data_IF_287907200651
#
_entry.id   IF_287907200651
#
_cell.length_a   1.000
_cell.length_b   1.000
_cell.length_c   1.000
_cell.angle_alpha   90.00
_cell.angle_beta   90.00
_cell.angle_gamma   90.00
#
_symmetry.space_group_name_H-M   'P 1'
#
loop_
_entity.id
_entity.type
_entity.pdbx_description
1 polymer ?
#
# COMPACT_ATOMS: atom_id res chain seq x y z
N UNK A 1 -22.80 -22.92 -10.21
CA UNK A 1 -23.23 -23.09 -8.36
C UNK A 1 -21.65 -22.69 -8.09
N UNK A 2 -21.60 -22.06 -7.03
CA UNK A 2 -20.34 -20.90 -5.87
C UNK A 2 -19.45 -22.42 -5.53
N UNK A 3 -18.24 -22.39 -6.53
CA UNK A 3 -17.20 -22.86 -5.53
C UNK A 3 -16.47 -21.59 -4.96
N UNK A 4 -16.76 -21.65 -3.68
CA UNK A 4 -15.97 -20.17 -2.87
C UNK A 4 -14.52 -20.15 -3.21
N UNK A 5 -13.69 -19.37 -3.62
CA UNK A 5 -12.41 -19.28 -3.53
C UNK A 5 -11.72 -19.73 -2.53
N UNK A 6 -11.41 -20.73 -1.67
CA UNK A 6 -10.90 -20.79 -0.40
C UNK A 6 -9.30 -21.01 -0.08
N UNK A 7 -9.08 -20.22 -0.52
CA UNK A 7 -7.27 -19.88 -0.49
C UNK A 7 -6.93 -18.54 -0.77
N UNK A 8 -7.63 -17.73 0.16
CA UNK A 8 -7.13 -16.15 0.01
C UNK A 8 -5.88 -16.23 1.23
N UNK A 9 -4.62 -16.14 0.46
CA UNK A 9 -3.50 -15.32 0.61
C UNK A 9 -3.21 -15.10 1.68
N UNK A 10 -2.24 -16.06 2.77
CA UNK A 10 -1.79 -15.16 3.97
C UNK A 10 -1.67 -13.77 3.40
N UNK A 11 -2.24 -12.97 3.61
CA UNK A 11 -1.87 -11.24 3.65
C UNK A 11 -0.14 -11.55 3.91
N UNK A 12 0.40 -11.17 3.63
CA UNK A 12 2.38 -11.18 3.63
C UNK A 12 1.90 -10.01 4.41
N UNK A 13 1.94 -10.22 5.99
CA UNK A 13 1.68 -9.43 7.47
C UNK A 13 3.44 -9.19 7.77
N UNK A 14 3.70 -8.33 7.37
CA UNK A 14 5.33 -7.73 8.50
C UNK A 14 5.26 -7.43 9.71
N UNK A 15 6.55 -8.05 10.32
CA UNK A 15 6.42 -7.51 11.79
C UNK A 15 6.37 -5.25 11.42
N UNK A 16 5.38 -4.90 12.66
CA UNK A 16 5.25 -3.63 12.35
C UNK A 16 3.45 -3.34 11.46
N UNK A 17 3.85 -4.09 10.91
CA UNK A 17 1.91 -3.99 10.17
C UNK A 17 1.01 -3.65 11.24
N UNK A 18 -0.11 -2.82 10.65
CA UNK A 18 -1.36 -2.51 11.49
C UNK A 18 -2.24 -3.52 11.40
N UNK A 19 -3.02 -4.53 12.33
CA UNK A 19 -3.72 -5.38 11.94
C UNK A 19 -5.12 -5.36 12.56
N UNK A 20 -6.25 -5.61 12.30
CA UNK A 20 -7.50 -5.82 12.82
C UNK A 20 -7.82 -7.35 12.60
N UNK A 21 -8.43 -7.87 14.03
CA UNK A 21 -9.04 -9.20 14.16
C UNK A 21 -10.72 -9.39 13.72
N UNK A 22 -10.85 -10.18 12.55
CA UNK A 22 -11.52 -10.66 11.78
C UNK A 22 -13.03 -11.33 12.43
N UNK A 23 -11.90 -12.67 12.95
CA UNK A 23 -12.80 -13.70 13.54
C UNK A 23 -12.20 -13.75 14.92
N UNK A 24 -13.53 -14.91 15.35
CA UNK A 24 -12.99 -15.27 16.89
C UNK A 24 -13.22 -14.37 17.96
N UNK A 25 -12.91 -14.59 19.19
CA UNK A 25 -13.31 -13.99 20.91
C UNK A 25 -12.69 -12.84 20.30
N UNK A 26 -11.63 -12.57 20.01
CA UNK A 26 -10.99 -11.13 19.77
C UNK A 26 -11.47 -10.13 18.32
N UNK A 27 -12.26 -10.58 17.76
CA UNK A 27 -12.95 -9.75 16.27
C UNK A 27 -13.15 -8.36 17.21
N UNK A 28 -12.35 -6.76 16.25
CA UNK A 28 -12.43 -6.14 16.05
C UNK A 28 -10.72 -5.46 17.29
N UNK A 29 -10.11 -6.29 17.30
CA UNK A 29 -9.03 -6.36 18.50
C UNK A 29 -8.02 -5.90 16.73
N UNK A 30 -7.58 -4.43 17.13
CA UNK A 30 -6.70 -3.70 16.33
C UNK A 30 -5.26 -3.53 17.47
N UNK A 31 -4.34 -3.41 16.29
CA UNK A 31 -2.76 -3.44 16.95
C UNK A 31 -1.82 -3.42 15.87
N UNK A 32 -0.50 -3.67 16.28
CA UNK A 32 0.85 -3.64 15.44
C UNK A 32 1.19 -5.41 15.87
N UNK A 33 1.87 -5.88 14.35
CA UNK A 33 2.07 -7.19 14.27
C UNK A 33 3.63 -6.79 15.36
N UNK A 34 4.02 -8.07 16.59
CA UNK A 34 5.32 -7.63 16.71
C UNK A 34 6.06 -9.15 16.67
N UNK A 35 5.65 -9.86 16.43
CA UNK A 35 6.25 -11.16 16.22
C UNK A 35 5.25 -12.32 14.98
N UNK A 36 6.32 -12.81 14.31
CA UNK A 36 5.32 -13.73 13.29
C UNK A 36 6.07 -14.81 13.62
N UNK A 37 5.42 -16.14 13.75
CA UNK A 37 5.13 -17.57 14.15
C UNK A 37 4.85 -17.90 12.89
N UNK A 38 5.69 -17.89 12.05
CA UNK A 38 4.80 -18.89 10.44
C UNK A 38 4.81 -20.52 10.49
N UNK A 39 5.37 -21.47 11.66
CA UNK A 39 5.54 -22.95 12.02
C UNK A 39 4.02 -22.73 12.43
N UNK A 40 4.02 -21.78 13.95
CA UNK A 40 2.68 -22.31 14.40
C UNK A 40 0.97 -21.60 14.10
N UNK A 41 1.70 -20.77 12.57
CA UNK A 41 0.81 -19.71 11.78
C UNK A 41 0.11 -18.97 13.04
N UNK A 42 0.52 -18.38 13.97
CA UNK A 42 0.12 -17.89 14.83
C UNK A 42 1.04 -16.02 14.97
N UNK A 43 0.47 -14.99 15.34
CA UNK A 43 0.92 -13.69 15.15
C UNK A 43 0.83 -12.84 16.68
N UNK A 44 2.10 -12.67 17.08
CA UNK A 44 1.70 -12.01 18.08
C UNK A 44 1.45 -10.05 18.06
N UNK A 45 0.45 -9.80 18.21
CA UNK A 45 -0.13 -8.48 18.28
C UNK A 45 0.00 -7.54 19.40
N UNK A 46 -0.06 -6.72 19.23
CA UNK A 46 0.04 -5.46 20.57
C UNK A 46 -0.66 -4.44 20.33
N UNK A 47 -1.77 -4.68 20.92
CA UNK A 47 -3.32 -3.25 20.91
C UNK A 47 -2.75 -2.10 21.24
N UNK A 48 -1.99 -2.25 21.53
CA UNK A 48 -1.27 -0.46 22.10
C UNK A 48 -2.13 -0.30 23.39
N UNK A 49 -1.58 1.02 24.01
CA UNK A 49 -1.97 1.74 25.35
C UNK A 49 -2.20 1.09 26.66
N UNK A 50 -0.79 0.10 26.87
CA UNK A 50 -0.38 -0.11 28.06
C UNK A 50 -0.80 -1.83 28.17
N UNK A 51 -1.79 -2.01 27.64
CA UNK A 51 -2.27 -3.74 27.12
C UNK A 51 -1.58 -4.72 27.14
N UNK A 52 -1.58 -5.98 27.50
CA UNK A 52 -0.91 -6.93 27.30
C UNK A 52 -1.32 -7.27 25.97
N UNK A 53 0.45 -8.21 25.64
CA UNK A 53 0.35 -8.67 23.94
C UNK A 53 -0.80 -9.79 23.81
N UNK A 54 -1.41 -10.21 22.48
CA UNK A 54 -2.40 -11.77 22.06
C UNK A 54 -1.59 -11.66 20.70
N UNK A 55 -1.72 -13.33 21.35
CA UNK A 55 -1.27 -14.18 20.55
C UNK A 55 -2.89 -14.69 19.33
N UNK A 56 -3.15 -14.50 17.96
CA UNK A 56 -4.26 -14.44 17.14
C UNK A 56 -3.43 -15.52 16.21
N UNK A 57 -4.04 -15.81 15.49
CA UNK A 57 -3.75 -16.90 14.25
C UNK A 57 -4.18 -16.42 13.31
N UNK A 58 -2.81 -16.15 12.21
CA UNK A 58 -2.77 -15.40 10.70
C UNK A 58 -4.00 -15.54 10.35
N UNK A 59 -4.98 -16.45 10.35
CA UNK A 59 -6.06 -16.27 9.32
C UNK A 59 -6.97 -15.47 9.74
N UNK A 60 -6.96 -15.25 10.95
CA UNK A 60 -8.09 -14.83 11.82
C UNK A 60 -7.34 -12.86 11.63
N UNK A 61 -6.36 -12.52 11.01
CA UNK A 61 -5.64 -11.19 10.54
C UNK A 61 -5.89 -10.27 9.58
N UNK A 62 -6.67 -9.10 9.10
CA UNK A 62 -6.24 -8.40 8.41
C UNK A 62 -5.29 -7.37 8.36
N UNK A 63 -4.96 -7.05 7.68
CA UNK A 63 -4.22 -5.37 7.65
C UNK A 63 -5.13 -4.71 7.50
N UNK A 64 -4.80 -3.45 8.81
CA UNK A 64 -5.85 -2.55 8.98
C UNK A 64 -5.32 -0.91 8.18
N UNK A 65 -5.99 -0.29 7.87
CA UNK A 65 -5.75 1.33 7.38
C UNK A 65 -6.70 1.74 7.94
N UNK A 66 -6.75 3.12 8.19
CA UNK A 66 -7.50 4.33 8.47
C UNK A 66 -7.97 5.32 6.83
N UNK A 67 -8.76 6.09 7.18
CA UNK A 67 -8.70 7.05 5.83
C UNK A 67 -7.64 8.20 6.53
N UNK A 68 -7.02 8.51 5.31
CA UNK A 68 -5.76 9.63 5.25
C UNK A 68 -4.20 8.99 5.65
N UNK A 69 -4.57 7.30 5.54
CA UNK A 69 -3.47 6.66 5.24
C UNK A 69 -2.53 6.56 4.07
N UNK A 70 -1.20 6.63 4.28
CA UNK A 70 -0.16 6.85 2.60
C UNK A 70 0.34 5.53 2.73
N UNK A 71 -0.31 4.85 1.29
CA UNK A 71 -0.11 3.26 1.37
C UNK A 71 0.37 3.56 -0.26
N UNK A 72 1.66 2.09 -0.11
CA UNK A 72 1.58 1.42 -1.40
C UNK A 72 1.29 0.70 -1.56
N UNK A 73 0.43 0.06 -3.00
CA UNK A 73 0.03 -0.73 -3.83
C UNK A 73 0.97 -1.98 -4.21
N UNK A 74 0.85 -3.28 -3.47
CA UNK A 74 2.06 -4.36 -3.96
C UNK A 74 1.78 -5.07 -5.01
N UNK A 75 0.54 -5.22 -5.55
CA UNK A 75 0.56 -6.33 -6.15
C UNK A 75 -1.52 -5.29 -7.16
N UNK A 76 -1.36 -5.77 -8.08
CA UNK A 76 -2.77 -5.76 -9.12
C UNK A 76 -2.17 -4.66 -10.42
N UNK A 77 -2.65 -3.48 -10.81
CA UNK A 77 -2.56 -3.29 -12.43
C UNK A 77 -2.23 -1.58 -11.85
N UNK A 78 -1.98 -1.74 -10.36
CA UNK A 78 -1.45 0.19 -9.62
C UNK A 78 -0.22 -0.36 -9.18
N UNK A 79 0.17 -1.71 -9.23
CA UNK A 79 1.61 -2.21 -8.46
C UNK A 79 2.84 -1.02 -8.29
N UNK A 80 3.29 -0.80 -7.40
CA UNK A 80 4.41 0.22 -7.77
C UNK A 80 3.96 1.60 -7.34
N UNK A 81 2.46 1.96 -7.15
CA UNK A 81 2.02 3.24 -7.22
C UNK A 81 1.70 3.45 -5.69
N UNK A 82 1.98 4.65 -5.29
CA UNK A 82 1.56 5.16 -3.90
C UNK A 82 0.24 5.93 -4.28
N UNK A 83 -0.43 5.90 -2.60
CA UNK A 83 -1.35 6.87 -2.29
C UNK A 83 -1.84 7.61 -1.31
N UNK A 84 -3.20 7.96 -1.40
CA UNK A 84 -3.68 8.10 0.21
C UNK A 84 -5.36 7.59 0.19
N UNK A 85 -5.13 6.24 1.34
CA UNK A 85 -6.70 5.90 1.08
C UNK A 85 -7.97 6.80 1.88
N UNK A 86 -8.82 7.14 0.65
CA UNK A 86 -9.98 7.81 1.02
C UNK A 86 -10.80 7.31 1.77
N UNK A 87 -11.27 5.85 1.00
CA UNK A 87 -12.15 5.18 1.78
C UNK A 87 -11.86 3.81 2.16
N UNK A 88 -12.53 3.16 3.24
CA UNK A 88 -12.27 1.65 3.78
C UNK A 88 -13.77 1.21 3.56
N UNK A 89 -13.94 -0.04 3.14
CA UNK A 89 -15.17 -0.73 3.15
C UNK A 89 -14.76 -2.54 3.02
N UNK A 90 -14.72 -2.70 4.30
CA UNK A 90 -14.43 -4.06 5.23
C UNK A 90 -13.12 -4.15 4.81
N UNK A 91 -12.38 -5.22 3.84
CA UNK A 91 -11.38 -5.39 3.52
C UNK A 91 -10.92 -4.85 1.53
N UNK A 92 -11.57 -4.00 1.27
CA UNK A 92 -11.26 -3.46 0.10
C UNK A 92 -10.88 -1.67 0.93
N UNK A 93 -10.00 -1.15 -0.05
CA UNK A 93 -9.40 0.50 0.36
C UNK A 93 -9.67 0.64 -0.96
N UNK A 94 -9.96 2.26 -0.83
CA UNK A 94 -9.88 2.94 -2.52
C UNK A 94 -9.23 3.97 -1.79
N UNK A 95 -7.77 3.89 -2.85
CA UNK A 95 -6.71 4.67 -2.53
C UNK A 95 -6.84 5.60 -3.84
N UNK A 96 -6.55 6.90 -3.04
CA UNK A 96 -6.26 8.47 -4.70
C UNK A 96 -4.52 8.18 -4.92
N UNK A 97 -4.20 8.04 -5.99
CA UNK A 97 -2.59 7.90 -6.05
C UNK A 97 -2.06 8.82 -6.56
N UNK A 98 -1.03 9.09 -6.23
CA UNK A 98 -0.20 10.51 -5.76
C UNK A 98 -0.01 10.80 -7.24
N UNK A 99 0.47 10.34 -8.32
CA UNK A 99 1.11 10.34 -9.79
C UNK A 99 -0.09 10.88 -10.60
N UNK A 100 -1.23 10.40 -10.89
CA UNK A 100 -2.05 10.98 -11.48
C UNK A 100 -3.37 10.60 -10.81
N UNK A 101 -4.32 11.74 -10.20
CA UNK A 101 -5.87 11.52 -9.59
C UNK A 101 -6.80 10.70 -10.02
N UNK A 102 -6.52 9.25 -9.11
CA UNK A 102 -7.02 8.17 -9.82
C UNK A 102 -7.51 7.25 -9.13
N UNK A 103 -8.88 7.23 -8.31
CA UNK A 103 -9.03 6.00 -7.56
C UNK A 103 -9.16 4.60 -8.21
N UNK A 104 -8.05 3.98 -7.14
CA UNK A 104 -7.91 2.44 -7.55
C UNK A 104 -8.42 1.42 -5.97
N UNK A 105 -9.27 1.17 -6.27
CA UNK A 105 -9.94 -0.13 -5.53
C UNK A 105 -8.49 -1.63 -5.43
N UNK A 106 -8.44 -1.80 -4.08
CA UNK A 106 -7.27 -2.29 -3.85
C UNK A 106 -7.54 -3.25 -2.52
N UNK A 107 -7.35 -4.42 -2.66
CA UNK A 107 -7.21 -5.37 -1.05
C UNK A 107 -6.33 -4.67 0.00
N UNK A 108 -7.13 -4.84 1.15
CA UNK A 108 -6.02 -4.24 2.06
C UNK A 108 -4.60 -5.15 2.24
N UNK A 109 -5.05 -6.50 1.88
CA UNK A 109 -4.03 -7.26 1.83
C UNK A 109 -2.50 -6.82 0.50
N UNK A 110 -2.89 -6.16 0.00
CA UNK A 110 -2.06 -5.53 -1.64
C UNK A 110 -1.87 -4.51 -1.00
N UNK A 111 -1.95 -3.77 0.11
CA UNK A 111 -1.12 -2.47 0.22
C UNK A 111 -0.14 -2.59 1.59
N UNK A 112 0.85 -1.92 1.44
CA UNK A 112 1.80 -1.52 3.08
C UNK A 112 1.49 0.09 3.58
N UNK A 113 1.74 0.64 4.58
CA UNK A 113 1.61 1.91 4.55
C UNK A 113 3.44 2.05 4.37
N UNK A 114 3.25 3.33 4.09
CA UNK A 114 4.38 4.20 3.25
C UNK A 114 4.65 5.57 3.48
N UNK A 115 5.72 5.58 4.13
CA UNK A 115 6.10 7.65 4.56
C UNK A 115 7.01 7.70 2.68
N UNK A 116 6.80 6.48 1.93
CA UNK A 116 7.38 6.94 0.43
C UNK A 116 5.92 7.99 -0.12
N UNK A 117 6.25 8.85 -0.48
CA UNK A 117 5.50 9.74 -1.38
C UNK A 117 6.29 8.89 -2.85
N UNK A 118 5.27 8.13 -3.57
CA UNK A 118 6.39 8.00 -5.06
C UNK A 118 6.05 9.35 -5.86
N UNK A 119 7.58 10.51 -5.72
CA UNK A 119 7.64 11.04 -6.38
C UNK A 119 8.13 10.45 -7.73
N UNK A 120 7.27 10.48 -8.74
CA UNK A 120 7.12 9.86 -10.08
C UNK A 120 9.24 9.94 -10.37
N UNK A 121 9.99 9.00 -11.33
CA UNK A 121 11.27 8.93 -11.61
C UNK A 121 11.62 9.93 -11.51
N UNK A 122 12.00 10.68 -10.36
CA UNK A 122 13.74 11.91 -10.35
C UNK A 122 14.55 11.75 -11.65
N UNK A 123 15.04 11.07 -11.99
CA UNK A 123 16.02 10.43 -12.87
C UNK A 123 16.35 9.27 -13.98
N UNK A 124 15.96 10.38 -15.31
CA UNK A 124 16.38 8.79 -16.95
C UNK A 124 17.89 8.99 -17.03
N UNK A 125 18.50 8.14 -16.57
CA UNK A 125 19.77 8.48 -17.45
C UNK A 125 20.64 10.09 -16.81
N UNK A 126 20.75 10.82 -18.11
CA UNK A 126 21.24 12.05 -17.88
C UNK A 126 19.81 13.64 -17.45
N UNK A 127 18.94 13.01 -17.63
CA UNK A 127 17.77 13.67 -17.00
C UNK A 127 17.32 14.01 -15.75
N UNK A 128 16.83 15.21 -15.02
CA UNK A 128 16.67 15.30 -13.75
C UNK A 128 15.33 15.76 -13.68
N UNK A 129 14.25 15.81 -13.09
CA UNK A 129 13.00 16.44 -12.44
C UNK A 129 13.90 17.85 -12.32
N UNK A 130 13.82 18.80 -13.23
CA UNK A 130 14.14 20.44 -12.73
C UNK A 130 15.37 20.59 -13.60
N UNK A 131 15.59 19.94 -14.55
CA UNK A 131 16.48 20.28 -15.40
C UNK A 131 15.96 21.08 -16.89
N UNK A 132 16.70 22.30 -17.24
CA UNK A 132 16.42 22.53 -18.36
C UNK A 132 16.98 22.14 -19.59
N UNK A 133 15.91 21.94 -20.51
CA UNK A 133 16.44 21.37 -21.85
C UNK A 133 15.87 22.14 -22.85
N UNK A 134 16.40 21.58 -24.25
CA UNK A 134 16.39 22.78 -24.88
C UNK A 134 15.27 21.41 -26.36
N UNK A 135 14.39 22.05 -26.33
CA UNK A 135 12.90 21.48 -27.27
C UNK A 135 13.34 21.95 -28.72
N UNK A 136 13.91 20.66 -29.53
CA UNK A 136 14.00 21.07 -31.19
C UNK A 136 12.75 20.42 -31.73
N UNK A 137 11.48 21.63 -32.26
CA UNK A 137 10.65 21.39 -32.21
C UNK A 137 11.12 21.77 -33.78
N UNK A 138 10.16 21.02 -34.79
CA UNK A 138 10.73 21.56 -36.20
C UNK A 138 10.09 22.35 -36.71
N UNK A 139 11.33 24.01 -36.51
CA UNK A 139 10.60 24.77 -36.89
C UNK A 139 10.87 25.84 -35.65
N UNK A 140 11.03 26.13 -34.35
CA UNK A 140 11.25 26.58 -33.32
C UNK A 140 12.37 26.06 -32.28
N UNK A 141 12.92 26.51 -31.83
CA UNK A 141 13.82 26.29 -30.66
C UNK A 141 13.32 26.82 -29.59
N UNK A 142 13.12 25.93 -28.60
CA UNK A 142 12.27 26.92 -27.05
C UNK A 142 12.98 25.83 -25.96
N UNK A 143 12.78 26.16 -24.50
CA UNK A 143 13.61 25.80 -23.80
C UNK A 143 12.12 25.56 -22.53
N UNK A 144 12.38 24.46 -22.07
CA UNK A 144 11.63 23.81 -21.36
C UNK A 144 12.28 23.57 -19.97
N UNK A 145 11.24 23.00 -19.04
CA UNK A 145 12.42 22.23 -17.59
C UNK A 145 11.30 21.34 -17.32
N UNK A 146 12.42 20.08 -17.22
CA UNK A 146 11.26 18.36 -16.60
C UNK A 146 10.77 19.24 -15.59
N UNK A 147 9.20 18.95 -15.72
CA UNK A 147 8.55 18.76 -14.59
C UNK A 147 7.62 17.52 -13.58
N UNK A 148 8.30 16.21 -14.75
CA UNK A 148 7.85 15.14 -14.49
C UNK A 148 8.43 14.08 -15.36
N UNK A 149 9.05 12.98 -15.21
CA UNK A 149 9.01 12.01 -15.86
C UNK A 149 8.41 10.28 -16.02
N UNK A 150 7.91 10.11 -16.70
CA UNK A 150 7.09 8.94 -17.28
C UNK A 150 7.99 8.03 -18.12
N UNK A 151 7.54 6.65 -17.13
CA UNK A 151 8.63 5.20 -18.86
C UNK A 151 7.03 5.24 -19.66
N UNK A 152 7.29 5.81 -20.66
CA UNK A 152 6.37 4.85 -22.04
C UNK A 152 6.77 3.74 -22.47
N UNK A 153 5.96 2.77 -22.20
CA UNK A 153 5.84 1.15 -22.24
C UNK A 153 5.40 0.93 -23.78
#
# INVERSE_FOLDING_TARGET
MSEASGSRAAAALSVGDSVVVNGGDMKNLRGKVVTIDTDRKRVNVDPGHGRAQVTVAIKDLNKHFEMGDHVKILDGASAGDTGTVIKLSGSVATVLTDNEPREVKCQSSNLKLTAEVSKGIEKIGQYKVGDLVTLNVSGSSGVGVIVSIAASG
#
